data_IF_831298817751
#
_entry.id   IF_831298817751
#
_cell.length_a   1.000
_cell.length_b   1.000
_cell.length_c   1.000
_cell.angle_alpha   90.00
_cell.angle_beta   90.00
_cell.angle_gamma   90.00
#
_symmetry.space_group_name_H-M   'P 1'
#
loop_
_entity.id
_entity.type
_entity.pdbx_description
1 polymer ?
#
# COMPACT_ATOMS: atom_id res chain seq x y z
N UNK A 1 54.63 17.01 16.74
CA UNK A 1 53.85 17.15 15.71
C UNK A 1 53.30 16.41 14.88
N UNK A 2 53.36 14.94 14.64
CA UNK A 2 53.28 14.02 13.62
C UNK A 2 51.87 13.64 14.74
N UNK A 3 51.97 13.29 16.04
CA UNK A 3 50.64 12.69 16.33
C UNK A 3 49.56 13.40 16.51
N UNK A 4 49.72 15.02 16.55
CA UNK A 4 48.26 15.68 16.35
C UNK A 4 48.03 15.64 15.19
N UNK A 5 48.50 15.48 14.10
CA UNK A 5 47.96 15.45 12.61
C UNK A 5 47.51 14.30 12.43
N UNK A 6 47.93 12.84 13.29
CA UNK A 6 47.16 11.71 12.62
C UNK A 6 45.73 11.42 13.53
N UNK A 7 46.10 12.01 14.71
CA UNK A 7 44.28 12.30 15.87
C UNK A 7 43.43 13.02 15.13
N UNK A 8 44.09 14.24 14.59
CA UNK A 8 42.82 15.12 13.72
C UNK A 8 42.36 14.28 12.50
N UNK A 9 43.28 13.42 12.23
CA UNK A 9 42.85 12.71 10.84
C UNK A 9 42.20 11.58 11.32
N UNK A 10 42.24 10.93 12.07
CA UNK A 10 41.15 10.11 12.41
C UNK A 10 39.92 10.30 12.93
N UNK A 11 39.82 11.84 13.79
CA UNK A 11 38.65 12.28 14.19
C UNK A 11 37.88 12.72 12.66
N UNK A 12 38.68 13.13 12.09
CA UNK A 12 37.64 13.74 10.76
C UNK A 12 37.06 12.21 9.91
N UNK A 13 38.10 11.31 9.77
CA UNK A 13 37.68 9.85 9.49
C UNK A 13 36.32 9.32 10.42
N UNK A 14 36.29 9.63 11.78
CA UNK A 14 34.91 8.70 12.51
C UNK A 14 33.72 9.75 12.40
N UNK A 15 33.76 11.31 11.90
CA UNK A 15 32.95 12.07 11.67
C UNK A 15 32.17 11.63 10.31
N UNK A 16 32.89 11.38 9.13
CA UNK A 16 32.70 10.86 8.15
C UNK A 16 32.00 9.41 7.59
N UNK A 17 32.49 8.47 8.91
CA UNK A 17 31.92 7.17 9.21
C UNK A 17 30.54 7.47 9.81
N UNK A 18 30.05 8.88 10.74
CA UNK A 18 28.95 9.05 11.60
C UNK A 18 27.94 9.31 10.11
N UNK A 19 28.50 10.13 9.37
CA UNK A 19 27.54 11.00 8.26
C UNK A 19 27.62 9.71 7.15
N UNK A 20 28.44 8.73 6.74
CA UNK A 20 27.79 7.52 6.11
C UNK A 20 26.77 6.56 7.03
N UNK A 21 26.84 6.28 7.83
CA UNK A 21 25.85 5.94 8.94
C UNK A 21 24.27 6.54 8.68
N UNK A 22 24.47 7.99 9.05
CA UNK A 22 23.18 8.53 8.76
C UNK A 22 22.37 8.75 7.47
N UNK A 23 23.77 8.56 6.34
CA UNK A 23 22.86 8.49 4.69
C UNK A 23 22.42 7.32 4.82
N UNK A 24 23.22 6.08 5.57
CA UNK A 24 22.29 4.49 4.87
C UNK A 24 21.09 4.67 5.40
N UNK A 25 21.05 4.82 6.65
CA UNK A 25 19.92 5.13 7.59
C UNK A 25 18.55 5.99 7.06
N UNK A 26 18.50 7.22 6.13
CA UNK A 26 18.12 7.76 5.51
C UNK A 26 17.37 7.53 4.41
N UNK A 27 18.68 6.48 3.58
CA UNK A 27 18.35 5.80 2.75
C UNK A 27 17.38 4.59 3.05
N UNK A 28 17.50 3.62 4.06
CA UNK A 28 16.92 2.94 4.16
C UNK A 28 15.45 2.84 5.06
N UNK A 29 14.98 4.52 5.39
CA UNK A 29 13.60 5.22 5.77
C UNK A 29 12.89 5.58 4.42
N UNK A 30 14.06 6.46 3.48
CA UNK A 30 13.38 7.08 2.46
C UNK A 30 12.45 5.03 1.60
N UNK A 31 13.39 4.27 1.49
CA UNK A 31 12.97 2.87 1.06
C UNK A 31 11.47 2.54 1.74
N UNK A 32 11.97 2.41 2.91
CA UNK A 32 10.81 1.91 3.64
C UNK A 32 9.19 2.90 3.56
N UNK A 33 9.52 4.30 3.67
CA UNK A 33 8.53 5.52 3.11
C UNK A 33 8.51 5.37 1.87
N UNK A 34 9.07 4.55 0.58
CA UNK A 34 8.78 4.99 -0.68
C UNK A 34 7.66 3.70 -1.01
N UNK A 35 7.73 2.26 -0.04
CA UNK A 35 6.94 1.36 -0.29
C UNK A 35 5.44 2.07 0.19
N UNK A 36 5.27 3.14 0.62
CA UNK A 36 3.97 3.40 1.60
C UNK A 36 3.46 4.59 0.07
N UNK A 37 4.14 4.45 -1.10
CA UNK A 37 3.46 5.03 -2.11
C UNK A 37 2.86 6.44 -2.69
N UNK A 38 4.21 7.06 -1.95
CA UNK A 38 4.79 8.68 -2.86
C UNK A 38 5.04 8.81 -3.81
N UNK A 39 5.34 8.78 -5.20
CA UNK A 39 5.97 8.29 -6.17
C UNK A 39 7.37 9.70 -6.39
N UNK A 40 6.94 11.40 -6.25
CA UNK A 40 7.54 11.99 -6.36
C UNK A 40 8.71 12.55 -5.09
N UNK A 41 8.41 11.50 -3.89
CA UNK A 41 9.23 12.17 -2.52
C UNK A 41 10.32 11.40 -2.50
N UNK A 42 9.98 9.99 -3.08
CA UNK A 42 10.61 8.45 -2.44
C UNK A 42 12.02 8.66 -3.90
N UNK A 43 11.69 8.98 -5.06
CA UNK A 43 12.64 8.89 -6.31
C UNK A 43 13.56 10.65 -5.64
N UNK A 44 13.18 11.41 -5.56
CA UNK A 44 14.42 12.82 -5.05
C UNK A 44 14.98 12.13 -3.69
N UNK A 45 14.08 11.62 -2.70
CA UNK A 45 15.57 10.89 -1.74
C UNK A 45 15.90 10.17 -1.97
N UNK A 46 15.91 8.88 -2.80
CA UNK A 46 16.85 8.02 -3.00
C UNK A 46 17.95 9.10 -4.19
N UNK A 47 17.52 9.58 -4.95
CA UNK A 47 18.90 10.13 -5.71
C UNK A 47 19.37 11.11 -5.07
N UNK A 48 18.80 11.99 -3.90
CA UNK A 48 20.11 13.13 -2.98
C UNK A 48 20.38 11.92 -2.26
N UNK A 49 20.16 10.30 -1.83
CA UNK A 49 20.92 9.52 -0.91
C UNK A 49 22.40 9.35 -1.62
N UNK A 50 21.69 9.06 -2.84
CA UNK A 50 22.53 7.73 -3.59
C UNK A 50 23.44 8.81 -4.68
N UNK A 51 23.04 9.67 -4.90
CA UNK A 51 24.29 10.89 -5.88
C UNK A 51 24.61 11.92 -4.87
N UNK A 52 23.83 12.59 -4.28
CA UNK A 52 24.25 13.44 -3.08
C UNK A 52 25.31 13.59 -2.10
N UNK A 53 25.20 12.26 -1.49
CA UNK A 53 26.11 11.58 -0.41
C UNK A 53 27.50 11.62 -0.90
N UNK A 54 27.32 10.47 -2.01
CA UNK A 54 28.85 10.15 -2.47
C UNK A 54 29.72 11.68 -3.41
N UNK A 55 28.38 12.22 -3.82
CA UNK A 55 29.13 12.95 -4.47
C UNK A 55 29.71 14.58 -3.51
N UNK A 56 29.23 14.58 -2.40
CA UNK A 56 29.71 15.35 -1.70
C UNK A 56 30.53 15.08 -0.53
N UNK A 57 30.82 13.70 -0.86
CA UNK A 57 31.91 13.21 0.00
C UNK A 57 32.90 13.08 -1.21
N UNK A 58 33.10 13.03 -2.51
CA UNK A 58 33.94 12.94 -3.12
C UNK A 58 34.33 14.39 -3.75
N UNK A 59 33.69 15.50 -3.18
CA UNK A 59 33.75 16.44 -2.91
C UNK A 59 34.86 17.68 -2.31
N UNK A 60 34.22 16.90 -1.17
CA UNK A 60 35.19 16.86 0.33
C UNK A 60 36.74 16.94 -0.04
N UNK A 61 36.88 15.26 -0.38
CA UNK A 61 37.80 14.23 -0.57
C UNK A 61 38.61 15.12 -2.09
N UNK A 62 38.19 15.98 -2.97
CA UNK A 62 38.95 16.42 -4.12
C UNK A 62 39.86 18.05 -3.62
N UNK A 63 38.84 18.30 -2.25
CA UNK A 63 39.07 19.47 -2.12
C UNK A 63 40.26 19.56 -0.96
N UNK A 64 40.15 18.68 -0.56
CA UNK A 64 41.36 18.41 1.09
C UNK A 64 42.71 18.53 -0.09
N UNK A 65 42.73 16.91 -0.85
CA UNK A 65 44.06 16.88 -1.95
C UNK A 65 44.27 18.05 -2.63
N UNK A 66 43.52 18.82 -3.44
CA UNK A 66 43.75 19.88 -3.99
C UNK A 66 44.31 21.37 -2.89
N UNK A 67 43.82 21.34 -1.95
CA UNK A 67 44.51 22.00 -0.53
C UNK A 67 45.85 21.81 -0.40
N UNK A 68 45.50 20.12 -0.09
CA UNK A 68 47.01 19.32 0.39
C UNK A 68 48.32 19.79 -0.95
N UNK A 69 47.68 19.42 -2.25
CA UNK A 69 48.89 19.54 -2.75
C UNK A 69 49.66 21.26 -3.23
N UNK A 70 48.51 22.13 -2.80
CA UNK A 70 48.66 24.03 -3.37
C UNK A 70 49.76 24.53 -2.20
N UNK A 71 49.42 23.90 -0.58
CA UNK A 71 50.36 24.35 0.21
C UNK A 71 51.69 23.81 0.38
N UNK A 72 52.66 24.92 0.90
CA UNK A 72 54.15 25.07 1.17
C UNK A 72 53.58 25.43 2.50
N UNK A 73 54.14 25.07 3.74
CA UNK A 73 53.99 25.54 4.88
C UNK A 73 52.62 25.84 5.66
N UNK A 74 52.50 25.70 7.34
CA UNK A 74 51.51 25.59 8.03
C UNK A 74 49.84 25.14 7.35
N UNK A 75 50.03 23.67 6.94
CA UNK A 75 49.04 23.33 6.82
C UNK A 75 47.53 22.78 7.64
N UNK A 76 47.67 23.00 8.81
CA UNK A 76 47.32 22.47 10.19
C UNK A 76 45.64 22.73 9.84
N UNK A 77 45.61 24.25 9.46
CA UNK A 77 43.75 24.33 9.10
C UNK A 77 43.13 23.79 7.74
N UNK A 78 43.79 23.80 6.39
CA UNK A 78 42.81 23.55 5.31
C UNK A 78 41.78 22.44 5.79
N UNK A 79 42.36 21.09 6.41
CA UNK A 79 41.35 20.10 6.35
C UNK A 79 40.24 20.46 7.75
N UNK A 80 40.47 21.18 8.75
CA UNK A 80 39.50 22.03 9.43
C UNK A 80 38.53 22.53 9.00
N UNK A 81 38.87 23.64 8.16
CA UNK A 81 37.93 24.49 7.27
C UNK A 81 37.32 23.57 5.55
N UNK A 82 37.72 22.63 5.38
CA UNK A 82 37.22 21.81 4.46
C UNK A 82 36.10 20.95 5.01
N UNK A 83 36.41 20.64 6.50
CA UNK A 83 35.31 19.75 7.25
C UNK A 83 34.02 20.59 7.49
N UNK A 84 34.56 22.40 7.70
CA UNK A 84 33.21 22.98 8.04
C UNK A 84 32.44 22.99 7.24
N UNK A 85 33.16 23.40 5.83
CA UNK A 85 32.54 24.13 4.83
C UNK A 85 31.81 22.75 4.44
N UNK A 86 32.45 21.59 4.18
CA UNK A 86 31.50 20.33 4.47
C UNK A 86 30.23 20.28 4.90
N UNK A 87 30.57 20.40 6.66
CA UNK A 87 29.31 19.84 7.41
C UNK A 87 28.27 21.20 6.88
N UNK A 88 28.29 22.24 6.89
CA UNK A 88 27.91 23.48 6.53
C UNK A 88 26.70 22.95 5.52
N UNK A 89 27.53 22.66 4.01
CA UNK A 89 26.92 21.93 3.33
C UNK A 89 25.83 20.93 3.21
N UNK A 90 26.18 19.99 3.77
CA UNK A 90 25.24 18.99 4.58
C UNK A 90 24.09 19.19 5.05
N UNK A 91 24.64 20.51 6.15
CA UNK A 91 22.98 20.85 6.91
C UNK A 91 22.07 21.57 6.12
N UNK A 92 23.06 22.38 5.10
CA UNK A 92 21.94 23.03 4.19
C UNK A 92 20.74 22.01 3.10
N UNK A 93 21.73 20.96 2.54
CA UNK A 93 21.06 19.99 2.13
C UNK A 93 19.86 19.20 3.06
N UNK A 94 20.36 18.96 4.02
CA UNK A 94 18.62 18.65 4.88
C UNK A 94 17.88 19.15 5.20
N UNK A 95 18.06 20.46 5.71
CA UNK A 95 16.81 21.67 5.93
C UNK A 95 16.44 22.19 4.38
N UNK A 96 16.82 21.61 3.36
CA UNK A 96 16.17 21.70 2.20
C UNK A 96 15.10 20.24 1.61
N UNK A 97 15.52 19.71 2.19
CA UNK A 97 15.16 18.05 1.98
C UNK A 97 14.03 18.36 3.08
N UNK A 98 13.97 18.63 4.28
CA UNK A 98 13.16 18.65 5.28
C UNK A 98 12.01 20.18 5.36
N UNK A 99 12.44 20.66 4.34
CA UNK A 99 11.59 21.86 3.87
C UNK A 99 10.59 21.63 2.93
N UNK A 100 11.38 21.11 1.62
CA UNK A 100 10.76 20.44 0.97
C UNK A 100 9.30 19.08 0.98
N UNK A 101 9.81 18.26 1.87
CA UNK A 101 8.72 17.30 2.48
C UNK A 101 7.86 18.22 3.16
N UNK A 102 8.08 18.94 4.10
CA UNK A 102 6.96 19.80 4.67
C UNK A 102 5.98 20.78 4.35
N UNK A 103 6.37 21.51 3.30
CA UNK A 103 5.89 21.89 2.15
C UNK A 103 4.89 21.23 1.06
N UNK A 104 5.37 19.60 0.99
CA UNK A 104 4.51 18.97 0.16
C UNK A 104 3.21 18.61 1.16
N UNK A 105 3.20 17.88 2.21
CA UNK A 105 2.45 18.02 2.95
C UNK A 105 2.03 19.10 3.83
N UNK A 106 2.08 20.48 3.37
CA UNK A 106 1.13 21.24 3.56
C UNK A 106 0.14 21.37 2.19
N UNK A 107 0.77 21.32 1.00
CA UNK A 107 0.15 21.63 0.03
C UNK A 107 -0.76 20.49 -0.46
N UNK A 108 -0.97 19.20 -0.02
CA UNK A 108 -1.93 18.41 0.00
C UNK A 108 -2.42 18.52 1.30
N UNK A 109 -2.59 19.01 2.12
CA UNK A 109 -3.26 19.36 3.30
C UNK A 109 -4.40 20.07 3.45
N UNK A 110 -4.55 20.85 2.09
CA UNK A 110 -5.23 22.11 2.43
C UNK A 110 -6.46 22.22 1.25
N UNK A 111 -6.66 21.08 0.50
CA UNK A 111 -8.05 21.02 0.26
C UNK A 111 -9.43 20.79 0.90
N UNK A 112 -9.67 20.96 2.43
CA UNK A 112 -10.65 20.75 2.74
C UNK A 112 -11.82 21.80 2.69
N UNK A 113 -12.28 21.95 1.06
CA UNK A 113 -13.53 22.51 1.22
C UNK A 113 -14.21 21.67 0.04
N UNK A 114 -15.49 21.56 0.31
CA UNK A 114 -16.90 21.15 -0.63
C UNK A 114 -17.03 20.59 -2.10
N UNK A 115 -17.62 19.19 -1.46
CA UNK A 115 -18.47 18.49 -2.58
C UNK A 115 -17.76 17.78 -3.92
N UNK A 116 -17.49 16.38 -3.69
CA UNK A 116 -17.94 15.24 -4.16
C UNK A 116 -17.26 13.57 -3.79
N UNK A 117 -17.83 12.75 -3.71
CA UNK A 117 -17.72 11.44 -2.76
C UNK A 117 -16.58 10.66 -3.96
N UNK A 118 -15.36 10.89 -3.82
CA UNK A 118 -14.00 9.56 -4.62
C UNK A 118 -14.01 9.29 -4.29
N UNK A 119 -13.69 7.74 -3.66
CA UNK A 119 -12.83 6.70 -3.82
C UNK A 119 -11.24 7.21 -2.55
N UNK A 120 -11.94 6.40 -1.71
CA UNK A 120 -11.00 5.70 -0.35
C UNK A 120 -9.87 4.80 -1.39
N UNK A 121 -8.48 5.35 -1.72
CA UNK A 121 -7.66 4.70 -1.80
C UNK A 121 -7.63 2.71 -1.43
N UNK A 122 -7.41 2.31 -2.41
CA UNK A 122 -7.44 0.50 -1.94
C UNK A 122 -6.11 0.33 -1.21
N UNK A 123 -6.23 -0.30 0.05
CA UNK A 123 -5.19 -0.26 1.21
C UNK A 123 -4.16 -1.15 0.11
N UNK A 124 -2.63 -1.26 0.46
CA UNK A 124 -1.62 -1.62 -0.69
C UNK A 124 -1.97 -3.29 -0.74
N UNK A 125 -2.79 -3.63 0.42
CA UNK A 125 -3.16 -5.19 0.54
C UNK A 125 -4.42 -5.31 1.42
N UNK A 126 -5.02 -6.57 1.70
CA UNK A 126 -5.85 -7.05 1.95
C UNK A 126 -5.46 -6.66 3.34
N UNK A 127 -6.53 -6.04 4.40
CA UNK A 127 -6.38 -6.09 6.39
C UNK A 127 -7.73 -6.54 6.62
N UNK A 128 -7.96 -7.22 7.38
CA UNK A 128 -9.49 -8.09 8.36
C UNK A 128 -9.26 -7.65 9.51
N UNK A 129 -10.07 -7.15 10.26
CA UNK A 129 -10.41 -7.05 11.48
C UNK A 129 -11.60 -7.54 12.43
N UNK A 130 -11.14 -8.58 12.91
CA UNK A 130 -12.01 -9.93 13.46
C UNK A 130 -12.89 -8.82 14.61
N UNK A 131 -13.80 -9.43 14.30
CA UNK A 131 -14.81 -8.49 15.59
C UNK A 131 -15.66 -9.59 16.25
N UNK A 132 -16.37 -11.04 15.59
CA UNK A 132 -17.21 -11.95 16.47
C UNK A 132 -16.35 -13.58 15.68
N UNK A 133 -16.52 -14.05 17.14
CA UNK A 133 -15.89 -15.97 16.91
C UNK A 133 -16.97 -16.33 17.68
N UNK A 134 -17.46 -17.71 16.91
CA UNK A 134 -18.70 -18.06 17.34
C UNK A 134 -17.49 -19.91 17.12
N UNK A 135 -18.14 -21.05 18.03
CA UNK A 135 -17.31 -22.05 18.20
C UNK A 135 -18.53 -23.23 18.60
N UNK A 136 -18.81 -24.36 17.70
CA UNK A 136 -19.45 -25.59 17.36
C UNK A 136 -17.86 -26.73 17.51
N UNK A 137 -17.74 -27.43 18.97
CA UNK A 137 -16.63 -28.30 19.30
C UNK A 137 -15.26 -27.80 18.15
N UNK A 138 -14.84 -28.03 17.41
CA UNK A 138 -13.37 -27.82 16.81
C UNK A 138 -13.65 -26.95 15.26
N UNK A 139 -15.02 -26.57 14.98
CA UNK A 139 -15.27 -25.79 14.14
C UNK A 139 -15.11 -23.96 14.78
N UNK A 140 -14.48 -23.61 14.07
CA UNK A 140 -14.51 -21.80 14.47
C UNK A 140 -14.70 -21.26 13.38
N UNK A 141 -16.10 -20.55 13.43
CA UNK A 141 -16.37 -19.47 12.33
C UNK A 141 -15.93 -18.06 13.07
N UNK A 142 -15.46 -17.02 12.27
CA UNK A 142 -15.25 -15.53 12.71
C UNK A 142 -15.83 -14.88 11.76
N UNK A 143 -16.31 -14.05 12.36
CA UNK A 143 -17.41 -12.50 11.53
C UNK A 143 -16.00 -11.46 12.17
N UNK A 144 -16.28 -10.46 10.99
CA UNK A 144 -15.27 -9.34 11.44
C UNK A 144 -15.54 -8.55 9.59
N UNK A 145 -14.65 -7.39 9.62
CA UNK A 145 -14.79 -6.53 8.58
C UNK A 145 -13.63 -6.46 8.00
N UNK A 146 -13.21 -6.58 6.71
CA UNK A 146 -12.19 -6.17 5.66
C UNK A 146 -11.99 -4.53 5.78
N UNK A 147 -10.79 -4.13 6.64
CA UNK A 147 -11.12 -2.61 6.60
C UNK A 147 -10.64 -1.71 5.16
N UNK A 148 -9.96 -2.32 4.13
CA UNK A 148 -9.67 -1.80 2.95
C UNK A 148 -11.38 -1.32 2.33
N UNK A 149 -12.25 -2.14 2.33
CA UNK A 149 -13.40 -2.03 1.56
C UNK A 149 -15.20 -1.49 2.33
N UNK A 150 -14.19 -2.07 3.68
CA UNK A 150 -15.86 -2.08 4.43
C UNK A 150 -16.77 -3.13 4.55
N UNK A 151 -16.14 -4.31 3.54
CA UNK A 151 -16.77 -5.33 3.52
C UNK A 151 -16.63 -6.12 4.83
N UNK A 152 -17.93 -6.86 5.28
CA UNK A 152 -17.85 -7.91 6.10
C UNK A 152 -17.89 -9.50 5.94
N UNK A 153 -16.84 -9.69 6.48
CA UNK A 153 -16.92 -11.53 6.30
C UNK A 153 -17.41 -12.28 7.10
N UNK A 154 -17.50 -13.57 6.70
CA UNK A 154 -17.24 -14.92 7.48
C UNK A 154 -15.84 -15.45 7.33
N UNK A 155 -15.53 -16.11 8.09
CA UNK A 155 -14.28 -16.76 7.96
C UNK A 155 -14.14 -18.23 8.58
N UNK A 156 -14.27 -19.24 7.84
CA UNK A 156 -14.36 -20.97 8.35
C UNK A 156 -12.99 -21.55 7.63
N UNK A 157 -12.65 -22.59 8.94
CA UNK A 157 -11.77 -23.46 8.30
C UNK A 157 -12.46 -23.97 7.00
N UNK A 158 -11.67 -24.81 6.05
CA UNK A 158 -11.74 -25.59 5.14
C UNK A 158 -11.46 -27.01 5.27
N UNK A 159 -12.01 -28.02 4.65
CA UNK A 159 -11.53 -29.34 4.89
C UNK A 159 -10.32 -29.62 3.93
N UNK A 160 -9.10 -30.15 4.58
CA UNK A 160 -8.12 -30.48 3.09
C UNK A 160 -7.50 -31.36 3.66
N UNK A 161 -6.94 -32.58 2.39
CA UNK A 161 -6.64 -33.64 2.59
C UNK A 161 -5.55 -34.04 3.80
N UNK A 162 -4.73 -32.72 4.05
CA UNK A 162 -3.50 -32.73 5.04
C UNK A 162 -3.69 -31.64 5.76
N UNK A 163 -4.48 -31.02 6.17
CA UNK A 163 -4.59 -30.23 6.96
C UNK A 163 -5.53 -28.92 6.81
N UNK A 164 -6.17 -28.52 7.54
CA UNK A 164 -6.63 -27.12 7.73
C UNK A 164 -6.52 -26.19 7.31
N UNK A 165 -6.78 -25.23 5.84
CA UNK A 165 -6.54 -23.86 5.73
C UNK A 165 -8.37 -22.82 5.81
N UNK A 166 -8.07 -21.77 6.33
CA UNK A 166 -8.74 -21.08 6.27
C UNK A 166 -9.86 -20.22 5.16
N UNK A 167 -10.70 -20.08 4.70
CA UNK A 167 -11.04 -18.75 3.77
C UNK A 167 -12.35 -18.28 4.32
N UNK A 168 -11.99 -17.29 3.39
CA UNK A 168 -12.89 -15.68 3.98
C UNK A 168 -13.97 -15.76 2.63
N UNK A 169 -15.22 -15.45 3.06
CA UNK A 169 -16.47 -14.94 2.60
C UNK A 169 -16.87 -14.14 2.98
N UNK A 170 -17.65 -13.05 1.20
CA UNK A 170 -18.10 -11.68 1.76
C UNK A 170 -19.28 -12.23 2.49
N UNK A 171 -20.07 -11.84 2.92
CA UNK A 171 -21.16 -11.10 3.56
C UNK A 171 -21.44 -10.13 3.29
N UNK A 172 -23.07 -9.73 3.75
CA UNK A 172 -24.10 -8.19 3.84
C UNK A 172 -23.88 -8.22 4.78
N UNK A 173 -25.04 -7.05 5.08
CA UNK A 173 -25.01 -6.31 6.83
C UNK A 173 -25.64 -7.06 7.24
N UNK A 174 -27.00 -7.49 6.68
CA UNK A 174 -27.99 -8.10 6.74
C UNK A 174 -27.67 -9.68 7.72
N UNK A 175 -27.30 -10.24 6.76
CA UNK A 175 -25.73 -11.60 7.27
C UNK A 175 -25.08 -11.37 8.34
N UNK A 176 -24.84 -10.30 8.42
CA UNK A 176 -23.48 -10.13 9.47
C UNK A 176 -24.39 -9.60 11.05
N UNK A 177 -25.37 -9.16 10.40
CA UNK A 177 -26.28 -8.75 11.96
C UNK A 177 -26.57 -10.28 12.34
N UNK A 178 -27.17 -10.97 11.54
CA UNK A 178 -28.07 -12.43 12.23
C UNK A 178 -27.07 -13.45 12.21
N UNK A 179 -25.89 -13.33 11.68
CA UNK A 179 -24.98 -13.86 12.54
C UNK A 179 -24.00 -13.78 14.20
N UNK A 180 -24.09 -12.97 13.78
CA UNK A 180 -23.68 -11.66 15.30
C UNK A 180 -24.74 -11.94 16.61
N UNK A 181 -26.41 -12.26 15.81
CA UNK A 181 -27.04 -12.16 16.88
C UNK A 181 -27.61 -14.42 17.01
N UNK A 182 -27.19 -15.09 16.15
CA UNK A 182 -27.46 -16.17 15.91
C UNK A 182 -26.12 -17.16 15.79
N UNK A 183 -25.44 -17.67 15.98
CA UNK A 183 -24.93 -18.01 16.26
C UNK A 183 -24.73 -19.79 15.33
N UNK A 184 -26.14 -20.27 15.15
CA UNK A 184 -26.72 -21.65 14.24
C UNK A 184 -26.78 -21.21 13.07
N UNK A 185 -27.42 -20.01 12.61
CA UNK A 185 -27.34 -19.39 11.13
C UNK A 185 -25.66 -19.41 10.71
N UNK A 186 -24.78 -18.74 11.76
CA UNK A 186 -23.42 -18.76 10.96
C UNK A 186 -23.03 -20.30 10.66
N UNK A 187 -22.50 -20.92 11.66
CA UNK A 187 -22.73 -21.88 11.62
C UNK A 187 -23.29 -22.91 10.22
N UNK A 188 -24.56 -22.85 10.09
CA UNK A 188 -25.26 -23.51 8.78
C UNK A 188 -24.53 -22.45 7.90
N UNK A 189 -24.28 -21.21 7.77
CA UNK A 189 -23.84 -21.24 6.40
C UNK A 189 -22.36 -21.41 6.44
N UNK A 190 -21.56 -21.25 7.53
CA UNK A 190 -19.74 -21.98 7.05
C UNK A 190 -20.04 -23.43 6.41
N UNK A 191 -21.19 -24.41 7.07
CA UNK A 191 -21.36 -25.82 6.36
C UNK A 191 -21.69 -25.44 5.04
N UNK A 192 -21.93 -24.52 4.13
CA UNK A 192 -22.61 -24.66 3.17
C UNK A 192 -21.84 -23.97 2.44
N UNK A 193 -20.63 -23.21 2.50
CA UNK A 193 -19.61 -22.76 2.24
C UNK A 193 -18.37 -23.65 2.18
N UNK A 194 -18.91 -24.79 3.00
CA UNK A 194 -17.74 -25.58 2.93
C UNK A 194 -17.89 -26.92 2.33
N UNK A 195 -19.45 -27.00 1.70
CA UNK A 195 -19.89 -28.00 0.72
C UNK A 195 -19.59 -27.05 -0.87
N UNK A 196 -18.86 -25.96 -1.07
CA UNK A 196 -18.71 -25.57 -2.32
C UNK A 196 -20.03 -24.31 -3.20
N UNK A 197 -21.00 -24.32 -1.99
CA UNK A 197 -22.15 -23.68 -2.49
C UNK A 197 -22.11 -22.04 -2.65
N UNK A 198 -21.10 -21.84 -1.93
CA UNK A 198 -20.93 -20.04 -2.07
C UNK A 198 -19.69 -19.92 -2.87
N UNK A 199 -19.06 -19.85 -3.48
CA UNK A 199 -17.82 -19.93 -4.26
C UNK A 199 -18.26 -18.37 -4.71
N UNK A 200 -19.02 -18.06 -5.38
CA UNK A 200 -19.10 -16.46 -5.53
C UNK A 200 -19.15 -15.75 -4.89
N UNK A 201 -18.66 -16.24 -3.07
CA UNK A 201 -18.35 -15.44 -1.88
C UNK A 201 -17.22 -15.27 -1.05
N UNK A 202 -16.40 -16.08 -2.39
CA UNK A 202 -14.89 -15.81 -1.50
C UNK A 202 -13.99 -14.51 -1.81
N UNK A 203 -13.45 -14.53 -0.39
CA UNK A 203 -13.13 -13.17 -0.78
C UNK A 203 -10.70 -13.48 -0.88
N UNK A 204 -10.41 -13.01 -1.34
CA UNK A 204 -8.78 -12.86 -1.54
C UNK A 204 -8.11 -13.10 -0.17
N UNK A 205 -7.32 -13.86 0.18
CA UNK A 205 -6.71 -13.99 1.89
C UNK A 205 -5.94 -12.79 2.33
N UNK A 206 -5.64 -12.61 3.83
CA UNK A 206 -5.07 -11.49 4.44
C UNK A 206 -3.74 -11.44 3.72
N UNK A 207 -3.40 -10.19 3.23
CA UNK A 207 -2.05 -10.05 2.84
C UNK A 207 -2.25 -10.28 1.36
N UNK A 208 -3.37 -10.43 0.67
CA UNK A 208 -2.92 -10.24 -0.81
C UNK A 208 -3.26 -9.21 -1.28
N UNK A 209 -2.81 -8.65 -2.34
CA UNK A 209 -2.16 -7.26 -2.90
C UNK A 209 -3.96 -7.25 -3.26
N UNK A 210 -4.62 -5.34 -3.16
CA UNK A 210 -5.78 -5.06 -3.24
C UNK A 210 -6.18 -4.88 -4.39
N UNK A 211 -7.25 -5.33 -4.73
CA UNK A 211 -7.73 -5.20 -6.59
C UNK A 211 -7.48 -3.13 -6.88
N UNK A 212 -7.21 -3.21 -7.99
CA UNK A 212 -7.08 -1.66 -9.01
C UNK A 212 -7.98 -1.90 -9.57
N UNK A 213 -8.72 -0.36 -9.25
CA UNK A 213 -10.12 -0.14 -9.80
C UNK A 213 -9.92 -0.09 -11.31
N UNK A 214 -10.64 -0.45 -12.29
CA UNK A 214 -10.85 -0.58 -13.64
C UNK A 214 -10.74 0.89 -14.32
N UNK A 215 -9.47 0.96 -14.93
CA UNK A 215 -9.92 2.49 -15.69
C UNK A 215 -10.78 2.45 -16.93
N UNK A 216 -11.51 3.30 -17.22
CA UNK A 216 -12.49 3.22 -18.21
C UNK A 216 -11.71 3.10 -20.13
N UNK A 217 -10.42 3.22 -19.90
CA UNK A 217 -9.86 3.11 -21.00
C UNK A 217 -9.06 1.85 -21.47
N UNK A 218 -9.13 0.42 -20.03
CA UNK A 218 -8.58 -0.45 -20.47
C UNK A 218 -9.19 -1.24 -21.15
N UNK A 219 -8.77 -2.00 -21.96
CA UNK A 219 -9.14 -3.03 -23.02
C UNK A 219 -8.25 -4.49 -22.19
N UNK A 220 -9.36 -5.55 -23.20
CA UNK A 220 -8.93 -6.87 -22.55
C UNK A 220 -9.32 -7.35 -21.14
N UNK A 221 -10.96 -7.07 -21.02
CA UNK A 221 -11.11 -7.22 -20.09
C UNK A 221 -12.47 -8.40 -19.79
N UNK A 222 -12.78 -9.14 -20.77
CA UNK A 222 -13.30 -10.10 -21.37
C UNK A 222 -12.84 -11.42 -19.83
N UNK A 223 -13.55 -12.29 -19.72
CA UNK A 223 -13.46 -13.43 -18.71
C UNK A 223 -12.22 -13.04 -17.43
N UNK A 224 -12.26 -11.70 -17.10
CA UNK A 224 -11.43 -11.75 -15.72
C UNK A 224 -12.06 -11.70 -15.02
N UNK A 225 -11.69 -12.01 -13.84
CA UNK A 225 -12.27 -11.83 -12.37
C UNK A 225 -11.83 -9.92 -11.56
N UNK A 226 -13.19 -9.63 -11.54
CA UNK A 226 -13.48 -8.54 -10.72
C UNK A 226 -13.60 -8.72 -9.49
N UNK A 227 -13.30 -7.97 -8.14
CA UNK A 227 -13.18 -7.78 -7.21
C UNK A 227 -14.31 -5.94 -7.07
N UNK A 228 -15.18 -6.71 -6.48
CA UNK A 228 -16.06 -5.42 -6.09
C UNK A 228 -16.24 -4.52 -5.00
N UNK A 229 -15.78 -3.53 -5.23
CA UNK A 229 -15.12 -2.46 -4.08
C UNK A 229 -16.02 -2.08 -3.44
N UNK A 230 -17.45 -2.24 -3.48
CA UNK A 230 -18.82 -1.92 -2.26
C UNK A 230 -19.26 -3.43 -2.14
N UNK A 231 -19.65 -2.92 -0.58
CA UNK A 231 -21.07 -4.06 -0.68
C UNK A 231 -22.68 -3.54 -1.56
N UNK A 232 -22.53 -2.76 -2.09
CA UNK A 232 -23.50 -2.12 -2.60
C UNK A 232 -23.50 -1.64 -3.76
N UNK A 233 -23.43 -2.77 -4.79
CA UNK A 233 -22.68 -2.07 -6.47
C UNK A 233 -23.74 -1.71 -7.27
N UNK A 234 -23.79 -0.36 -7.74
CA UNK A 234 -24.49 0.13 -8.49
C UNK A 234 -23.81 0.16 -9.88
N UNK A 235 -25.35 0.27 -10.81
CA UNK A 235 -24.80 0.82 -12.34
C UNK A 235 -24.07 2.86 -12.30
N UNK A 236 -23.27 3.45 -13.54
CA UNK A 236 -22.85 4.50 -13.52
C UNK A 236 -23.84 5.16 -13.20
N UNK A 237 -25.09 5.32 -13.25
CA UNK A 237 -26.41 5.95 -12.86
C UNK A 237 -26.44 6.25 -11.09
N UNK A 238 -25.88 5.03 -10.77
CA UNK A 238 -26.06 5.19 -9.23
C UNK A 238 -27.24 4.04 -9.08
N UNK A 239 -27.88 3.19 -9.56
CA UNK A 239 -29.32 2.31 -9.91
C UNK A 239 -28.45 1.01 -9.34
N UNK A 240 -28.96 0.42 -8.01
CA UNK A 240 -28.43 -0.49 -7.54
C UNK A 240 -28.72 -1.90 -8.71
N UNK A 241 -27.25 -2.36 -9.04
CA UNK A 241 -27.02 -3.41 -9.84
C UNK A 241 -28.28 -5.18 -9.77
N UNK A 242 -29.35 -4.69 -10.72
CA UNK A 242 -29.94 -5.90 -10.09
C UNK A 242 -29.42 -7.33 -10.63
N UNK A 243 -29.70 -8.49 -9.68
CA UNK A 243 -29.15 -9.76 -9.47
C UNK A 243 -27.82 -9.96 -9.25
N UNK A 244 -26.91 -8.73 -8.45
CA UNK A 244 -26.28 -9.37 -7.55
C UNK A 244 -26.36 -9.10 -6.13
N UNK A 245 -26.36 -10.51 -5.52
CA UNK A 245 -26.62 -10.52 -4.24
C UNK A 245 -25.52 -9.00 -3.49
N UNK A 246 -26.04 -8.37 -2.30
CA UNK A 246 -25.98 -7.45 -1.15
C UNK A 246 -24.39 -8.33 -0.68
N UNK A 247 -23.57 -8.08 -0.48
CA UNK A 247 -21.90 -8.24 0.08
C UNK A 247 -21.43 -9.30 -1.05
N UNK A 248 -21.83 -9.48 -2.30
CA UNK A 248 -20.99 -10.31 -3.55
C UNK A 248 -19.94 -9.81 -3.61
N UNK A 249 -18.37 -10.28 -3.02
CA UNK A 249 -17.27 -9.63 -3.29
C UNK A 249 -16.70 -9.97 -4.71
N UNK A 250 -17.10 -10.55 -5.55
CA UNK A 250 -16.58 -10.87 -6.98
C UNK A 250 -17.67 -11.40 -8.00
N UNK A 251 -17.37 -10.89 -9.20
CA UNK A 251 -18.01 -11.44 -10.12
C UNK A 251 -16.63 -11.73 -11.55
N UNK A 252 -16.82 -12.17 -12.43
CA UNK A 252 -16.70 -12.13 -14.46
C UNK A 252 -16.94 -11.51 -15.04
N UNK A 253 -16.04 -10.60 -15.41
CA UNK A 253 -16.68 -9.83 -16.17
C UNK A 253 -17.10 -10.71 -18.10
N UNK A 254 -18.11 -9.78 -18.45
CA UNK A 254 -18.14 -10.61 -19.91
C UNK A 254 -17.40 -9.59 -21.12
N UNK A 255 -17.73 -8.66 -20.76
CA UNK A 255 -17.59 -7.17 -21.90
C UNK A 255 -15.93 -6.64 -21.81
N UNK A 256 -15.76 -6.21 -23.10
CA UNK A 256 -14.06 -6.49 -23.33
C UNK A 256 -13.39 -5.01 -23.00
N UNK A 257 -14.39 -4.47 -22.92
CA UNK A 257 -13.82 -2.72 -22.60
C UNK A 257 -15.07 -2.17 -21.61
N UNK A 258 -14.91 -1.29 -20.73
CA UNK A 258 -15.83 -0.29 -20.52
C UNK A 258 -16.96 0.42 -21.75
N UNK A 259 -18.23 0.21 -21.16
CA UNK A 259 -19.30 0.92 -22.35
C UNK A 259 -19.26 2.38 -21.99
N UNK A 260 -19.59 3.32 -22.87
CA UNK A 260 -19.85 4.59 -22.79
C UNK A 260 -20.69 4.97 -21.95
N UNK A 261 -21.40 4.24 -21.20
CA UNK A 261 -22.06 4.81 -19.87
C UNK A 261 -21.25 4.91 -18.40
N UNK A 262 -20.07 4.27 -18.77
CA UNK A 262 -19.08 3.73 -17.68
C UNK A 262 -19.09 2.47 -16.72
N UNK A 263 -20.47 1.69 -17.91
CA UNK A 263 -20.31 0.37 -17.25
C UNK A 263 -19.54 -0.79 -17.64
N UNK A 264 -19.29 -1.84 -16.65
CA UNK A 264 -18.95 -3.32 -17.44
C UNK A 264 -20.21 -4.34 -17.17
N UNK A 265 -20.02 -5.33 -18.38
CA UNK A 265 -21.32 -6.45 -17.95
C UNK A 265 -20.36 -7.06 -17.36
N UNK A 266 -20.64 -7.84 -16.17
CA UNK A 266 -20.46 -8.77 -15.39
C UNK A 266 -21.69 -10.07 -15.32
N UNK A 267 -20.97 -11.33 -14.81
CA UNK A 267 -21.63 -12.30 -14.20
C UNK A 267 -20.65 -12.80 -12.72
N UNK A 268 -22.09 -13.51 -12.10
CA UNK A 268 -21.55 -14.47 -10.96
C UNK A 268 -21.23 -15.82 -11.76
N UNK A 269 -20.30 -16.05 -11.07
CA UNK A 269 -18.95 -17.13 -11.07
C UNK A 269 -20.01 -18.34 -11.26
N UNK A 270 -21.18 -18.32 -10.19
CA UNK A 270 -21.90 -19.48 -10.70
C UNK A 270 -22.81 -19.89 -11.60
N UNK A 271 -22.70 -21.13 -12.85
CA UNK A 271 -23.52 -21.20 -13.82
C UNK A 271 -24.87 -20.98 -14.48
N UNK A 272 -25.35 -20.53 -15.00
CA UNK A 272 -26.23 -19.59 -15.82
C UNK A 272 -26.81 -18.42 -15.14
N UNK A 273 -26.31 -18.06 -14.56
CA UNK A 273 -25.77 -16.62 -13.72
C UNK A 273 -26.46 -15.64 -14.58
N UNK A 274 -27.00 -14.26 -14.62
CA UNK A 274 -28.04 -13.69 -15.64
C UNK A 274 -26.74 -12.57 -15.75
N UNK A 275 -26.69 -12.30 -16.45
CA UNK A 275 -25.04 -10.65 -17.08
C UNK A 275 -26.12 -9.41 -16.20
N UNK A 276 -25.00 -8.44 -15.63
CA UNK A 276 -25.87 -7.62 -14.88
C UNK A 276 -24.84 -6.39 -15.19
N UNK A 277 -25.03 -5.13 -14.95
CA UNK A 277 -24.36 -4.34 -15.95
C UNK A 277 -24.25 -3.48 -13.82
N UNK A 278 -22.61 -3.11 -13.90
CA UNK A 278 -22.44 -2.71 -12.66
C UNK A 278 -21.21 -1.41 -13.26
N UNK A 279 -21.07 -0.57 -12.32
CA UNK A 279 -20.17 0.82 -12.53
C UNK A 279 -18.65 0.27 -12.66
N UNK A 280 -17.75 0.97 -13.47
CA UNK A 280 -16.42 -0.25 -13.56
C UNK A 280 -15.73 0.51 -12.50
N UNK A 281 -15.48 1.95 -11.71
CA UNK A 281 -15.63 2.42 -10.94
C UNK A 281 -15.26 1.51 -9.85
N UNK A 282 -16.86 0.78 -9.58
CA UNK A 282 -17.05 -0.22 -8.47
C UNK A 282 -16.09 -1.28 -8.51
N UNK A 283 -15.27 -1.54 -9.50
CA UNK A 283 -14.90 -2.95 -10.11
C UNK A 283 -13.35 -3.14 -9.88
N UNK A 284 -12.43 -3.60 -9.19
CA UNK A 284 -10.85 -4.17 -9.29
C UNK A 284 -10.80 -4.99 -10.17
N UNK A 285 -9.20 -5.09 -10.40
CA UNK A 285 -8.68 -6.20 -10.93
C UNK A 285 -7.40 -6.09 -10.26
N UNK A 286 -7.47 -7.62 -10.09
CA UNK A 286 -6.15 -8.03 -9.70
C UNK A 286 -5.02 -8.09 -10.66
#
# INVERSE_FOLDING_TARGET
MHGVDAAATILLFVVLLGWVGLAVYAGAMSVMLSDSGAPGIAAVGVVLAVVGIPASAIAAYVIAAVSAWRAHGYTFYYPLVAFAAGTALAAAVAVTAFGLVRLGLRVHGSDAGTASPQVVAAPAVYIFDKVHDVRDGALVVELGVERSSGRRYLRTPMPQRDGEYREYFGIDIAMYELFADDPAAALAFAAQCRAGRHEDRWLPPPGAPAATPVAPERKHLARKRAVLLTDHPTDASGVAAPGLPVGTPFVRIVANRVDADGNLQVRLPSEGSGVVSVDARLLGLH
#
